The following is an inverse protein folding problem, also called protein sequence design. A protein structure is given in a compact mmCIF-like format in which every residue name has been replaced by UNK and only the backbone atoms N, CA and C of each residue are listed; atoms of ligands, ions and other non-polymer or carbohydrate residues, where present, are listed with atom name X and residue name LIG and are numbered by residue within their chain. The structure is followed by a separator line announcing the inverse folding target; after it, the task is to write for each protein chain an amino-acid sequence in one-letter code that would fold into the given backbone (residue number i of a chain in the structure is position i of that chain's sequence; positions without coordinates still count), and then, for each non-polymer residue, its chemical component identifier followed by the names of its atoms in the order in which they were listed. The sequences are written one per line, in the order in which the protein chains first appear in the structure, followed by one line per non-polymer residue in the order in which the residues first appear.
data_IF_296802100960
#
_entry.id   IF_296802100960
#
_cell.length_a   1.000
_cell.length_b   1.000
_cell.length_c   1.000
_cell.angle_alpha   90.00
_cell.angle_beta   90.00
_cell.angle_gamma   90.00
#
_symmetry.space_group_name_H-M   'P 1'
#
loop_
_entity.id
_entity.type
_entity.pdbx_description
1 polymer ?
#
# COMPACT_ATOMS: atom_id res chain seq x y z
N UNK A 1 -17.41 -15.77 1.97
CA UNK A 1 -17.59 -14.44 1.97
C UNK A 1 -16.24 -13.92 2.39
N UNK A 2 -15.33 -13.74 1.46
CA UNK A 2 -14.49 -12.65 1.73
C UNK A 2 -14.51 -11.50 2.74
N UNK A 3 -13.80 -11.78 3.57
CA UNK A 3 -13.81 -10.87 4.96
C UNK A 3 -13.72 -9.04 4.90
N UNK A 4 -14.58 -8.59 5.14
CA UNK A 4 -14.05 -6.92 4.85
C UNK A 4 -12.86 -6.48 5.54
N UNK A 5 -12.18 -5.67 5.12
CA UNK A 5 -10.96 -5.25 5.66
C UNK A 5 -10.53 -3.96 7.44
N UNK A 6 -11.73 -3.77 7.10
CA UNK A 6 -11.54 -3.36 8.58
C UNK A 6 -11.70 -4.35 9.86
N UNK A 7 -12.06 -5.95 9.41
CA UNK A 7 -12.00 -6.80 10.41
C UNK A 7 -10.87 -7.69 10.01
N UNK A 8 -10.16 -7.50 9.13
CA UNK A 8 -8.93 -8.05 8.93
C UNK A 8 -7.54 -7.41 9.61
N UNK A 9 -7.14 -7.96 10.43
CA UNK A 9 -5.72 -7.30 10.52
C UNK A 9 -4.70 -8.01 9.76
N UNK A 10 -4.08 -6.56 9.51
CA UNK A 10 -2.78 -6.77 8.35
C UNK A 10 -1.55 -7.75 9.25
N UNK A 11 -1.48 -8.56 9.87
CA UNK A 11 -0.77 -8.89 10.68
C UNK A 11 0.60 -9.15 9.92
N UNK A 12 0.87 -9.03 8.34
CA UNK A 12 1.62 -8.64 7.47
C UNK A 12 2.07 -7.25 6.98
N UNK A 13 1.55 -6.17 7.23
CA UNK A 13 1.57 -4.93 6.55
C UNK A 13 2.11 -4.45 7.62
N UNK A 14 2.95 -3.79 8.21
CA UNK A 14 2.95 -2.85 9.42
C UNK A 14 2.31 -1.77 8.69
N UNK A 15 1.34 -1.32 9.69
CA UNK A 15 0.56 -0.80 9.63
C UNK A 15 0.17 1.03 9.75
N UNK A 16 0.15 1.63 9.05
CA UNK A 16 -0.55 3.46 9.02
C UNK A 16 -1.51 3.75 8.48
N UNK A 17 -2.56 3.34 9.01
CA UNK A 17 -3.82 4.09 8.75
C UNK A 17 -4.29 5.49 9.15
N UNK A 18 -4.61 5.88 8.53
CA UNK A 18 -4.53 7.62 9.00
C UNK A 18 -6.28 8.02 9.04
N UNK A 19 -7.31 7.90 9.74
CA UNK A 19 -8.96 7.94 9.35
C UNK A 19 -8.53 9.51 9.50
N UNK A 20 -9.57 10.02 8.60
CA UNK A 20 -9.73 11.37 8.38
C UNK A 20 -10.52 11.39 9.33
N UNK A 21 -11.47 12.52 9.61
CA UNK A 21 -12.61 12.87 9.63
C UNK A 21 -13.94 13.54 9.25
N UNK A 22 -15.02 12.80 8.78
CA UNK A 22 -15.81 13.45 7.28
C UNK A 22 -16.06 14.98 7.43
N UNK A 23 -15.81 15.67 6.34
CA UNK A 23 -16.18 16.97 6.17
C UNK A 23 -16.66 16.41 4.71
N UNK A 24 -18.69 17.00 4.65
CA UNK A 24 -20.07 16.56 3.72
C UNK A 24 -19.43 17.88 2.84
N UNK A 25 -19.53 18.30 1.64
CA UNK A 25 -19.83 18.78 0.39
C UNK A 25 -20.24 18.05 -0.76
N UNK A 26 -21.70 19.15 -1.33
CA UNK A 26 -22.54 18.26 -2.05
C UNK A 26 -21.90 18.12 -3.80
N UNK A 27 -22.22 17.13 -4.31
CA UNK A 27 -22.32 17.07 -5.69
C UNK A 27 -23.10 17.93 -6.78
N UNK A 28 -22.81 19.12 -7.62
CA UNK A 28 -23.42 19.67 -8.64
C UNK A 28 -23.44 18.52 -9.93
N UNK A 29 -24.14 18.29 -10.31
CA UNK A 29 -24.26 17.78 -11.60
C UNK A 29 -24.34 19.16 -12.87
N UNK A 30 -23.90 18.69 -13.73
CA UNK A 30 -24.05 19.65 -15.24
C UNK A 30 -23.63 18.52 -16.09
N UNK A 31 -24.54 18.36 -17.28
CA UNK A 31 -24.91 17.23 -18.41
C UNK A 31 -23.71 18.36 -19.38
N UNK A 32 -23.19 17.58 -20.19
CA UNK A 32 -22.58 18.08 -21.61
C UNK A 32 -23.64 17.47 -22.90
N UNK A 33 -23.58 18.36 -23.58
CA UNK A 33 -24.51 17.74 -24.87
C UNK A 33 -22.88 16.85 -25.91
N UNK A 34 -24.08 15.87 -26.70
CA UNK A 34 -23.71 15.21 -27.40
C UNK A 34 -23.07 16.11 -29.04
N UNK A 35 -22.07 15.19 -29.48
CA UNK A 35 -21.79 15.10 -31.33
C UNK A 35 -20.95 14.51 -31.27
N UNK A 36 -20.04 14.21 -32.23
CA UNK A 36 -20.38 13.21 -33.06
C UNK A 36 -19.69 12.05 -33.81
N UNK A 37 -20.17 11.10 -34.93
CA UNK A 37 -19.55 9.77 -35.07
C UNK A 37 -18.09 10.10 -35.70
N UNK A 38 -17.27 8.71 -35.68
CA UNK A 38 -16.82 8.33 -36.71
C UNK A 38 -17.04 6.54 -36.50
N UNK A 39 -17.14 5.87 -37.72
CA UNK A 39 -17.34 4.26 -38.49
C UNK A 39 -15.95 3.67 -38.34
N UNK A 40 -15.42 2.73 -37.40
CA UNK A 40 -14.64 1.43 -38.30
C UNK A 40 -15.07 0.41 -37.73
N UNK A 41 -15.37 -0.50 -38.37
CA UNK A 41 -15.45 -2.08 -39.01
C UNK A 41 -14.92 -3.02 -38.04
N UNK A 42 -15.51 -4.41 -37.65
CA UNK A 42 -15.27 -5.63 -37.36
C UNK A 42 -14.85 -5.87 -38.13
N UNK A 43 -13.92 -6.69 -37.83
CA UNK A 43 -13.72 -8.18 -38.32
C UNK A 43 -13.43 -9.33 -37.57
N UNK A 44 -15.10 -10.38 -37.62
CA UNK A 44 -14.81 -11.60 -36.86
C UNK A 44 -14.25 -12.44 -37.76
N UNK A 45 -13.00 -13.40 -37.25
CA UNK A 45 -12.85 -14.29 -37.89
C UNK A 45 -12.88 -15.60 -36.80
N UNK A 46 -13.79 -16.12 -36.63
CA UNK A 46 -13.64 -17.80 -35.65
C UNK A 46 -12.74 -18.43 -36.50
N UNK A 47 -12.00 -19.16 -35.92
CA UNK A 47 -11.40 -20.59 -36.17
C UNK A 47 -11.25 -21.16 -35.41
N UNK A 48 -11.80 -22.82 -36.04
CA UNK A 48 -12.30 -23.37 -35.87
C UNK A 48 -10.82 -24.92 -34.86
N UNK A 49 -11.56 -25.16 -33.58
CA UNK A 49 -11.17 -26.16 -33.08
C UNK A 49 -11.24 -27.37 -33.98
N UNK A 50 -9.77 -28.22 -34.11
CA UNK A 50 -9.51 -29.17 -35.26
C UNK A 50 -8.81 -30.40 -33.68
N UNK A 51 -9.25 -31.33 -33.53
CA UNK A 51 -8.88 -32.70 -32.24
C UNK A 51 -8.05 -33.40 -33.93
N UNK A 52 -6.91 -33.59 -33.22
CA UNK A 52 -6.60 -35.06 -33.69
C UNK A 52 -5.22 -35.15 -32.51
N UNK A 53 -5.27 -36.16 -31.32
CA UNK A 53 -3.92 -36.29 -30.90
C UNK A 53 -3.62 -37.32 -31.58
N UNK A 54 -2.62 -37.92 -31.74
CA UNK A 54 -2.26 -39.50 -32.13
C UNK A 54 -1.78 -39.98 -30.87
N UNK A 55 -2.36 -41.43 -30.98
CA UNK A 55 -2.41 -42.65 -30.08
C UNK A 55 -0.88 -43.01 -30.34
N UNK A 56 0.05 -42.71 -28.79
CA UNK A 56 1.18 -43.65 -29.48
C UNK A 56 0.99 -45.28 -28.92
N UNK A 57 0.81 -45.78 -30.04
CA UNK A 57 1.07 -47.58 -30.47
C UNK A 57 2.59 -47.83 -30.09
N UNK A 58 2.78 -48.59 -29.32
CA UNK A 58 3.83 -48.90 -28.43
C UNK A 58 4.23 -50.46 -28.92
N UNK A 59 4.84 -51.21 -30.01
CA UNK A 59 5.40 -52.06 -30.55
C UNK A 59 6.65 -52.53 -29.72
N UNK A 60 6.76 -53.80 -29.11
CA UNK A 60 8.32 -54.28 -28.83
C UNK A 60 8.83 -54.76 -29.94
N UNK A 61 10.10 -54.03 -30.82
CA UNK A 61 10.77 -54.56 -31.63
C UNK A 61 11.66 -53.54 -32.71
N UNK A 62 12.08 -53.15 -31.75
CA UNK A 62 12.90 -51.90 -32.46
C UNK A 62 14.48 -51.73 -31.89
N UNK A 63 15.58 -52.16 -31.98
CA UNK A 63 16.52 -52.03 -31.86
C UNK A 63 16.84 -50.72 -31.36
N UNK A 64 17.28 -50.40 -30.32
CA UNK A 64 17.72 -49.08 -29.57
C UNK A 64 19.15 -48.78 -30.06
N UNK A 65 18.65 -47.63 -31.44
CA UNK A 65 20.17 -46.81 -31.85
C UNK A 65 20.60 -46.31 -31.46
N UNK A 66 21.60 -46.04 -30.57
CA UNK A 66 22.64 -45.00 -29.78
C UNK A 66 22.60 -43.22 -30.77
N UNK A 67 21.78 -42.36 -30.11
CA UNK A 67 21.36 -41.23 -30.97
C UNK A 67 22.63 -40.92 -31.61
N UNK A 68 22.71 -40.15 -32.30
CA UNK A 68 23.50 -40.09 -33.56
C UNK A 68 24.94 -38.92 -32.56
N UNK A 69 26.42 -39.00 -32.22
CA UNK A 69 26.85 -38.50 -31.67
C UNK A 69 27.03 -37.21 -32.40
N UNK A 70 26.75 -36.21 -31.91
CA UNK A 70 26.62 -34.94 -32.36
C UNK A 70 27.42 -34.20 -32.77
N UNK A 71 27.13 -33.66 -34.19
CA UNK A 71 28.41 -32.80 -35.11
C UNK A 71 28.39 -31.79 -34.42
N UNK A 72 30.14 -30.91 -34.42
CA UNK A 72 30.48 -29.80 -33.48
C UNK A 72 29.72 -29.00 -34.46
N UNK A 73 28.43 -28.71 -33.69
CA UNK A 73 27.60 -27.42 -34.49
C UNK A 73 28.52 -26.73 -34.56
N UNK A 74 28.32 -26.00 -36.16
CA UNK A 74 29.08 -24.21 -35.99
C UNK A 74 28.73 -23.00 -35.53
N UNK A 75 29.74 -22.73 -34.99
CA UNK A 75 28.94 -21.40 -33.54
C UNK A 75 27.90 -20.16 -34.51
N UNK A 76 28.31 -20.15 -35.77
CA UNK A 76 27.76 -19.08 -36.73
C UNK A 76 26.09 -19.49 -36.84
N UNK A 77 25.92 -20.93 -37.09
CA UNK A 77 24.81 -21.50 -37.07
C UNK A 77 23.53 -21.03 -35.98
N UNK A 78 24.48 -21.33 -35.11
CA UNK A 78 23.73 -21.33 -33.50
C UNK A 78 23.30 -20.40 -33.44
N UNK A 79 24.31 -18.61 -33.70
CA UNK A 79 24.07 -17.80 -33.64
C UNK A 79 22.72 -16.90 -34.42
N UNK A 80 22.45 -18.11 -35.71
CA UNK A 80 21.59 -17.68 -36.61
C UNK A 80 20.09 -18.28 -36.09
N UNK A 81 20.08 -19.45 -35.61
CA UNK A 81 18.92 -19.89 -34.14
C UNK A 81 18.65 -19.29 -33.18
N UNK A 82 19.94 -19.01 -32.61
CA UNK A 82 19.29 -18.15 -31.60
C UNK A 82 18.43 -17.06 -32.06
N UNK A 83 19.27 -15.74 -32.91
CA UNK A 83 18.06 -14.86 -33.90
C UNK A 83 17.09 -15.25 -34.08
N UNK A 84 16.77 -16.32 -34.37
CA UNK A 84 15.16 -16.42 -34.43
C UNK A 84 14.58 -16.75 -33.26
N UNK A 85 14.89 -17.47 -32.25
CA UNK A 85 14.13 -17.74 -30.92
C UNK A 85 13.86 -16.08 -31.14
N UNK A 86 12.55 -16.36 -30.61
CA UNK A 86 11.30 -15.47 -30.03
C UNK A 86 11.80 -15.58 -28.47
N UNK A 87 12.24 -14.46 -28.11
CA UNK A 87 12.24 -14.30 -26.68
C UNK A 87 11.23 -13.96 -25.93
N UNK A 88 11.01 -14.99 -24.67
CA UNK A 88 9.91 -14.94 -23.56
C UNK A 88 9.27 -14.15 -23.13
N UNK A 89 7.87 -13.68 -23.27
CA UNK A 89 6.90 -13.12 -23.27
C UNK A 89 7.37 -12.23 -21.95
N UNK A 90 7.24 -12.86 -20.72
CA UNK A 90 8.30 -11.73 -19.56
C UNK A 90 9.37 -11.38 -19.93
N UNK A 91 10.17 -11.47 -20.44
CA UNK A 91 11.59 -10.19 -21.16
C UNK A 91 11.14 -9.51 -22.19
N UNK A 92 9.92 -10.04 -23.33
CA UNK A 92 9.34 -9.08 -24.30
C UNK A 92 8.57 -8.00 -23.55
N UNK A 93 7.91 -7.93 -22.78
CA UNK A 93 6.70 -7.54 -21.17
C UNK A 93 7.90 -6.08 -21.20
N UNK A 94 9.25 -6.32 -20.58
CA UNK A 94 10.07 -5.20 -20.01
C UNK A 94 10.36 -4.45 -21.17
N UNK A 95 10.48 -4.77 -22.21
CA UNK A 95 10.64 -3.65 -23.58
C UNK A 95 9.71 -2.76 -23.69
N UNK A 96 8.19 -3.44 -23.49
CA UNK A 96 7.22 -2.78 -24.15
C UNK A 96 6.71 -1.85 -22.88
N UNK A 97 5.60 -1.40 -23.24
CA UNK A 97 4.81 -0.35 -22.35
C UNK A 97 3.87 -1.27 -21.30
N UNK A 98 3.58 -1.15 -20.40
CA UNK A 98 2.94 -2.24 -19.04
C UNK A 98 1.67 -2.36 -19.96
N UNK A 99 1.35 -3.48 -20.15
CA UNK A 99 0.01 -3.90 -20.16
C UNK A 99 -1.18 -3.66 -19.49
N UNK A 100 -2.72 -3.33 -19.61
CA UNK A 100 -3.21 -3.40 -18.94
C UNK A 100 -5.00 -3.91 -18.84
N UNK A 101 -4.98 -4.52 -17.68
CA UNK A 101 -6.74 -5.36 -17.87
C UNK A 101 -7.68 -3.79 -18.03
N UNK A 102 -8.92 -4.34 -18.68
CA UNK A 102 -10.09 -3.83 -18.76
C UNK A 102 -10.73 -4.39 -17.46
N UNK A 103 -11.77 -3.09 -16.76
CA UNK A 103 -12.21 -3.13 -15.95
C UNK A 103 -14.03 -3.75 -16.47
N UNK A 104 -14.35 -3.64 -15.15
CA UNK A 104 -16.17 -4.34 -16.14
C UNK A 104 -16.50 -3.77 -15.09
N UNK A 105 -17.39 -3.26 -14.09
CA UNK A 105 -17.86 -2.45 -13.11
C UNK A 105 -17.15 -1.12 -13.25
N UNK A 106 -16.37 -0.63 -13.07
CA UNK A 106 -15.77 0.42 -13.29
C UNK A 106 -15.69 1.03 -11.92
N UNK A 107 -15.62 0.25 -10.20
CA UNK A 107 -15.36 0.32 -8.82
C UNK A 107 -14.52 0.80 -8.84
N UNK A 108 -14.00 1.85 -8.05
CA UNK A 108 -12.85 2.48 -7.80
C UNK A 108 -12.28 1.57 -6.00
N UNK A 109 -11.40 0.71 -5.98
CA UNK A 109 -11.59 -0.11 -4.87
C UNK A 109 -9.91 0.44 -4.12
N UNK A 110 -8.77 1.15 -5.10
CA UNK A 110 -7.80 1.53 -4.13
C UNK A 110 -7.07 2.54 -5.38
N UNK A 111 -6.82 3.72 -4.49
CA UNK A 111 -5.84 4.91 -4.73
C UNK A 111 -4.81 4.71 -4.41
N UNK A 112 -3.60 4.77 -5.19
CA UNK A 112 -2.20 4.77 -4.92
C UNK A 112 -1.28 5.57 -4.91
N UNK A 113 -1.48 7.48 -4.38
CA UNK A 113 -0.26 8.46 -4.47
C UNK A 113 0.85 8.26 -3.98
N UNK A 114 1.35 8.65 -5.65
CA UNK A 114 2.89 8.49 -5.38
C UNK A 114 3.60 9.66 -5.14
N UNK A 115 4.57 9.75 -4.59
CA UNK A 115 4.87 11.38 -4.51
C UNK A 115 6.20 11.06 -4.37
N UNK A 116 7.31 12.57 -5.23
CA UNK A 116 8.81 12.26 -4.96
C UNK A 116 9.53 13.72 -5.76
N UNK A 117 10.67 14.20 -5.16
CA UNK A 117 11.01 15.59 -5.70
C UNK A 117 11.79 15.37 -6.60
N UNK A 118 12.10 14.06 -6.96
CA UNK A 118 12.79 13.53 -8.30
C UNK A 118 11.94 12.92 -9.22
N UNK A 119 11.45 13.50 -10.83
CA UNK A 119 10.89 12.76 -12.03
C UNK A 119 11.20 11.70 -12.11
N UNK A 120 12.67 11.30 -12.08
CA UNK A 120 12.74 9.49 -12.74
C UNK A 120 12.31 8.95 -11.72
N UNK A 121 12.85 8.90 -10.92
CA UNK A 121 12.25 8.19 -9.84
C UNK A 121 10.62 7.64 -9.40
N UNK A 122 10.16 8.83 -9.56
CA UNK A 122 8.44 8.61 -9.59
C UNK A 122 8.01 8.05 -11.22
N UNK A 123 8.39 8.08 -12.29
CA UNK A 123 7.91 7.36 -13.28
C UNK A 123 8.62 6.51 -13.81
N UNK A 124 9.77 5.38 -12.77
CA UNK A 124 10.11 4.22 -12.92
C UNK A 124 9.51 3.27 -12.15
N UNK A 125 8.87 4.12 -10.40
CA UNK A 125 7.98 3.27 -9.78
C UNK A 125 6.77 3.39 -10.34
N UNK A 126 6.63 4.17 -10.96
CA UNK A 126 4.90 4.10 -11.34
C UNK A 126 4.89 3.33 -12.38
N UNK A 127 5.81 3.40 -13.31
CA UNK A 127 5.51 1.90 -14.56
C UNK A 127 5.98 0.67 -14.07
N UNK A 128 6.86 0.43 -12.89
CA UNK A 128 6.85 -0.88 -11.84
C UNK A 128 5.66 -1.10 -11.17
N UNK A 129 5.21 -0.24 -10.84
CA UNK A 129 3.71 -0.29 -10.15
C UNK A 129 2.54 -0.63 -10.82
N UNK A 130 2.65 -0.55 -12.29
CA UNK A 130 1.42 -0.80 -13.40
C UNK A 130 2.04 -2.42 -14.07
N UNK A 131 3.14 -2.42 -13.75
CA UNK A 131 3.68 -4.21 -14.33
C UNK A 131 3.28 -4.84 -13.37
N UNK A 132 2.86 -4.35 -11.80
CA UNK A 132 2.95 -5.81 -10.89
C UNK A 132 1.41 -6.02 -10.97
N UNK A 133 0.65 -4.42 -10.91
CA UNK A 133 -0.84 -4.76 -10.89
C UNK A 133 -1.13 -5.69 -12.53
N UNK A 134 -0.70 -6.14 -12.95
CA UNK A 134 -0.86 -6.33 -14.52
C UNK A 134 -0.74 -7.93 -13.79
N UNK A 135 0.36 -8.29 -13.45
CA UNK A 135 0.22 -9.95 -13.02
C UNK A 135 -0.64 -10.55 -12.01
N UNK A 136 -1.13 -9.80 -10.90
CA UNK A 136 -2.24 -9.83 -10.03
C UNK A 136 -3.51 -9.34 -10.28
N UNK A 137 -3.46 -9.19 -12.57
CA UNK A 137 -4.84 -9.54 -12.49
C UNK A 137 -6.12 -7.94 -12.18
N UNK A 138 -5.02 -7.04 -11.58
CA UNK A 138 -5.63 -5.95 -10.83
C UNK A 138 -5.90 -4.62 -12.69
N UNK A 139 -7.26 -4.34 -12.48
CA UNK A 139 -7.40 -3.60 -13.69
C UNK A 139 -7.38 -1.80 -13.01
N UNK A 140 -5.29 -1.26 -13.76
CA UNK A 140 -5.20 -0.45 -13.36
C UNK A 140 -5.28 1.17 -14.09
N UNK A 141 -5.71 1.78 -13.78
CA UNK A 141 -5.44 3.19 -14.55
C UNK A 141 -4.33 3.89 -14.31
N UNK A 142 -3.27 4.53 -15.14
CA UNK A 142 -2.12 4.84 -15.08
C UNK A 142 -2.23 5.76 -14.33
N UNK A 143 -0.56 6.19 -14.25
CA UNK A 143 -0.17 7.18 -13.63
C UNK A 143 -0.43 8.37 -13.97
N UNK A 144 -1.88 9.01 -13.41
CA UNK A 144 -1.92 10.44 -13.75
C UNK A 144 -1.45 11.16 -13.43
N UNK A 145 -1.00 11.96 -13.65
CA UNK A 145 -0.22 13.37 -13.18
C UNK A 145 -1.42 14.11 -12.43
N UNK A 146 -0.67 14.38 -11.40
CA UNK A 146 -1.58 15.47 -10.06
C UNK A 146 -0.62 16.82 -10.25
N UNK A 147 -1.29 17.30 -9.87
CA UNK A 147 -1.16 19.14 -9.59
C UNK A 147 0.49 19.07 -8.81
N UNK A 148 1.76 19.38 -9.48
CA UNK A 148 2.62 19.65 -8.38
C UNK A 148 2.62 20.58 -7.37
N UNK A 149 3.43 20.40 -6.05
CA UNK A 149 2.98 21.49 -5.33
C UNK A 149 4.80 22.01 -4.92
N UNK A 150 4.80 23.34 -5.45
CA UNK A 150 5.72 23.99 -5.37
C UNK A 150 5.56 24.91 -3.79
N UNK A 151 6.50 24.67 -2.80
CA UNK A 151 7.05 25.48 -1.59
C UNK A 151 8.20 26.25 -1.74
N UNK A 152 7.90 27.68 -1.56
CA UNK A 152 8.98 28.61 -1.46
C UNK A 152 9.46 29.11 -0.72
N UNK A 153 11.04 29.55 0.00
CA UNK A 153 11.30 30.13 1.10
C UNK A 153 12.47 31.25 0.59
N UNK A 154 12.57 32.02 1.29
CA UNK A 154 13.29 33.62 0.83
C UNK A 154 14.35 33.28 1.94
N UNK A 155 15.78 33.17 1.81
CA UNK A 155 16.31 33.29 2.77
C UNK A 155 17.74 34.44 2.38
N UNK A 156 18.17 35.29 3.32
CA UNK A 156 19.68 36.06 3.15
C UNK A 156 20.21 35.22 2.81
N UNK A 157 21.44 36.04 2.09
CA UNK A 157 23.11 34.82 1.17
C UNK A 157 23.79 35.07 2.60
N UNK A 158 23.78 36.15 3.15
CA UNK A 158 24.93 35.99 4.30
C UNK A 158 23.90 35.90 5.72
N UNK A 159 24.96 35.37 6.93
CA UNK A 159 24.17 35.29 7.82
C UNK A 159 23.64 36.48 8.68
N UNK A 160 25.16 37.81 8.42
CA UNK A 160 24.32 38.79 8.88
C UNK A 160 24.39 39.78 8.54
N UNK A 161 23.60 40.83 8.67
CA UNK A 161 23.37 42.70 8.40
C UNK A 161 23.00 42.85 6.74
N UNK A 162 22.84 41.22 6.00
CA UNK A 162 23.13 41.76 4.43
C UNK A 162 21.79 41.37 4.03
N UNK A 163 20.69 42.22 4.60
CA UNK A 163 19.31 41.42 3.87
C UNK A 163 18.81 41.87 2.53
N UNK A 164 19.59 42.95 1.96
CA UNK A 164 18.86 43.33 0.66
C UNK A 164 19.63 42.28 -0.47
N UNK A 165 20.59 41.29 -0.10
CA UNK A 165 20.71 40.26 -0.72
C UNK A 165 19.92 38.55 -0.22
N UNK A 166 18.93 38.68 -0.85
CA UNK A 166 18.41 37.38 -0.70
C UNK A 166 18.05 36.40 -2.01
N UNK A 167 18.21 34.94 -1.48
CA UNK A 167 18.20 34.13 -2.81
C UNK A 167 16.78 32.84 -2.62
N UNK A 168 16.20 32.97 -3.21
CA UNK A 168 14.96 32.17 -3.32
C UNK A 168 15.45 30.86 -3.79
N UNK A 169 14.63 29.89 -2.63
CA UNK A 169 14.78 28.34 -2.85
C UNK A 169 13.07 27.94 -2.99
N UNK A 170 13.44 26.73 -3.42
CA UNK A 170 12.07 25.93 -3.89
C UNK A 170 11.88 24.72 -3.86
N UNK A 171 11.24 24.08 -2.67
CA UNK A 171 10.58 22.56 -3.16
C UNK A 171 9.41 22.00 -3.77
N UNK A 172 9.85 21.31 -5.12
CA UNK A 172 9.03 20.80 -6.04
C UNK A 172 8.50 19.37 -5.51
N UNK A 173 7.27 19.31 -4.98
CA UNK A 173 6.98 17.50 -4.96
C UNK A 173 5.75 17.63 -5.85
N UNK A 174 6.44 16.45 -6.80
CA UNK A 174 5.89 16.02 -8.13
C UNK A 174 4.45 14.82 -7.61
N UNK A 175 3.61 14.69 -7.97
CA UNK A 175 2.60 13.06 -7.81
C UNK A 175 2.08 12.98 -8.97
N UNK A 176 1.92 11.49 -9.10
CA UNK A 176 1.06 10.57 -10.09
C UNK A 176 0.10 9.93 -8.47
N UNK A 177 -0.72 9.76 -9.57
CA UNK A 177 -2.04 8.90 -9.06
C UNK A 177 -2.13 7.66 -9.76
N UNK A 178 -2.31 5.83 -8.95
CA UNK A 178 -2.80 4.80 -9.76
C UNK A 178 -3.83 4.62 -9.42
N UNK A 179 -4.81 4.64 -9.90
CA UNK A 179 -5.99 3.81 -9.30
C UNK A 179 -6.79 2.34 -10.36
N UNK A 180 -6.97 1.45 -8.99
CA UNK A 180 -7.10 0.09 -8.90
C UNK A 180 -8.89 0.35 -9.49
N UNK A 181 -9.34 -0.37 -10.02
CA UNK A 181 -10.83 -0.62 -10.37
C UNK A 181 -11.17 -2.24 -9.88
N UNK A 182 -12.24 -2.61 -9.43
CA UNK A 182 -12.74 -4.15 -9.44
C UNK A 182 -11.99 -4.68 -8.99
N UNK A 183 -11.05 -4.44 -7.71
CA UNK A 183 -10.10 -5.20 -7.64
C UNK A 183 -10.44 -5.97 -5.91
N UNK A 184 -9.70 -7.39 -6.23
CA UNK A 184 -10.14 -8.48 -4.71
C UNK A 184 -9.54 -7.45 -3.66
N UNK A 185 -9.76 -7.29 -2.41
CA UNK A 185 -9.22 -6.39 -1.17
C UNK A 185 -7.99 -7.28 -0.72
N UNK A 186 -7.88 -8.38 -1.16
CA UNK A 186 -6.99 -9.32 -0.30
C UNK A 186 -5.37 -8.90 -1.59
N UNK A 187 -6.18 -9.04 -2.82
CA UNK A 187 -4.83 -8.93 -3.76
C UNK A 187 -4.17 -7.36 -4.28
N UNK A 188 -4.94 -6.37 -3.41
CA UNK A 188 -4.59 -5.30 -3.46
C UNK A 188 -3.96 -5.24 -2.21
N UNK A 189 -4.14 -6.10 -1.32
CA UNK A 189 -3.32 -5.84 -0.09
C UNK A 189 -1.90 -6.53 -0.09
N UNK A 190 -2.13 -7.47 -0.79
CA UNK A 190 -0.61 -8.12 -1.70
C UNK A 190 0.10 -7.17 -2.64
N UNK A 191 -0.45 -6.59 -3.56
CA UNK A 191 -0.16 -5.63 -4.65
C UNK A 191 1.21 -4.68 -3.63
N UNK A 192 0.21 -3.75 -2.94
CA UNK A 192 0.94 -2.71 -1.82
C UNK A 192 1.72 -3.51 -1.30
N UNK A 193 1.71 -4.74 -0.34
CA UNK A 193 2.55 -5.23 0.59
C UNK A 193 4.15 -5.51 -0.35
N UNK A 194 3.97 -6.06 -2.12
CA UNK A 194 4.84 -6.01 -2.82
C UNK A 194 5.83 -4.71 -3.38
N UNK A 195 4.86 -3.45 -3.43
CA UNK A 195 5.12 -2.27 -3.36
C UNK A 195 6.25 -1.12 -2.33
N UNK A 196 5.91 -1.68 -1.33
CA UNK A 196 6.24 -1.39 -0.10
C UNK A 196 7.98 -2.29 0.45
N UNK A 197 7.81 -3.47 0.03
CA UNK A 197 8.88 -3.72 0.05
C UNK A 197 9.84 -4.11 -1.07
N UNK A 198 9.40 -3.05 -2.27
CA UNK A 198 10.66 -3.11 -3.89
C UNK A 198 10.57 -1.64 -3.31
N UNK A 199 10.11 -0.91 -2.49
CA UNK A 199 9.66 0.82 -2.67
C UNK A 199 11.34 1.57 -3.51
N UNK A 200 11.03 2.32 -4.47
CA UNK A 200 12.52 2.42 -5.20
C UNK A 200 12.34 4.17 -3.77
N UNK A 201 13.62 4.65 -4.20
CA UNK A 201 14.56 5.50 -2.63
C UNK A 201 13.92 6.59 -2.93
N UNK A 202 13.99 7.40 -2.30
CA UNK A 202 12.96 8.91 -2.90
C UNK A 202 11.62 8.93 -2.99
N UNK A 203 10.65 7.69 -2.95
CA UNK A 203 9.58 7.78 -3.67
C UNK A 203 8.85 7.58 -2.27
N UNK A 204 7.38 8.21 -1.95
CA UNK A 204 6.78 8.49 -0.75
C UNK A 204 5.45 7.66 -1.49
N UNK A 205 4.63 6.96 -0.64
CA UNK A 205 2.88 6.69 -1.10
C UNK A 205 2.74 6.93 -0.05
N UNK A 206 1.38 7.21 -0.31
CA UNK A 206 -0.29 7.21 0.16
C UNK A 206 -1.33 6.12 -0.32
N UNK A 207 -1.54 5.19 0.41
CA UNK A 207 -2.47 4.49 0.02
C UNK A 207 -3.90 4.85 0.38
N UNK A 208 -5.17 4.64 -0.28
CA UNK A 208 -6.81 4.88 0.35
C UNK A 208 -7.06 3.51 -0.34
N UNK A 209 -7.59 2.49 0.42
CA UNK A 209 -8.11 1.39 0.20
C UNK A 209 -10.09 1.46 0.45
N UNK A 210 -11.05 1.46 -0.49
CA UNK A 210 -12.56 1.23 -0.20
C UNK A 210 -12.19 -0.27 -0.41
N UNK A 211 -13.46 -0.35 0.78
CA UNK A 211 -13.80 -2.15 1.09
C UNK A 211 -15.65 -2.16 1.40
N UNK A 212 -15.68 -2.86 1.01
CA UNK A 212 -17.39 -3.09 1.14
C UNK A 212 -17.40 -4.02 2.10
N UNK A 213 -18.55 -3.76 3.32
CA UNK A 213 -18.52 -4.90 4.25
C UNK A 213 -20.34 -4.78 4.93
N UNK A 214 -20.52 -5.44 5.63
CA UNK A 214 -21.44 -5.68 6.03
C UNK A 214 -22.53 -4.76 7.24
N UNK A 215 -23.33 -4.52 7.76
CA UNK A 215 -23.83 -3.73 8.75
C UNK A 215 -23.47 -4.71 10.23
N UNK A 216 -23.07 -5.29 10.43
CA UNK A 216 -22.79 -6.06 11.41
C UNK A 216 -21.15 -6.20 11.23
N UNK A 217 -20.40 -5.23 11.80
CA UNK A 217 -19.32 -4.78 11.71
C UNK A 217 -18.99 -5.73 12.70
N UNK A 218 -19.27 -5.13 14.19
CA UNK A 218 -18.69 -5.93 15.77
C UNK A 218 -18.48 -7.46 15.49
N UNK A 219 -19.62 -8.27 15.02
CA UNK A 219 -19.73 -9.88 14.89
C UNK A 219 -18.81 -10.27 13.59
N UNK A 220 -18.39 -9.49 13.04
CA UNK A 220 -17.47 -9.63 11.83
C UNK A 220 -15.96 -9.65 12.28
N UNK A 221 -16.09 -8.63 12.65
CA UNK A 221 -14.75 -8.55 13.84
C UNK A 221 -13.81 -9.88 14.61
N UNK A 222 -14.83 -10.08 15.35
CA UNK A 222 -14.31 -11.40 16.80
C UNK A 222 -14.58 -12.40 15.85
N UNK A 223 -15.31 -12.84 14.78
CA UNK A 223 -15.41 -13.56 14.32
C UNK A 223 -14.17 -13.83 13.20
N UNK A 224 -13.49 -12.63 13.16
CA UNK A 224 -11.84 -12.70 12.23
C UNK A 224 -10.86 -12.76 13.45
N UNK A 225 -10.80 -11.70 14.47
CA UNK A 225 -9.96 -11.96 15.53
C UNK A 225 -9.61 -13.52 15.95
N UNK A 226 -10.19 -14.30 15.59
CA UNK A 226 -10.09 -16.16 16.22
C UNK A 226 -9.58 -16.54 15.05
N UNK A 227 -10.12 -15.88 13.72
CA UNK A 227 -9.13 -16.87 12.77
C UNK A 227 -7.81 -16.27 12.80
N UNK A 228 -7.55 -15.02 12.98
CA UNK A 228 -6.45 -14.36 12.93
C UNK A 228 -5.55 -15.27 13.90
N UNK A 229 -6.01 -14.97 15.30
CA UNK A 229 -5.24 -15.62 16.40
C UNK A 229 -4.56 -16.90 16.21
N UNK A 230 -5.44 -18.10 15.53
CA UNK A 230 -5.05 -18.85 14.80
C UNK A 230 -3.78 -19.23 13.70
N UNK A 231 -3.87 -18.22 12.83
CA UNK A 231 -3.03 -18.19 11.86
C UNK A 231 -1.65 -17.34 12.32
N UNK A 232 -1.94 -16.69 13.28
CA UNK A 232 -0.86 -15.63 13.80
C UNK A 232 -0.31 -16.31 14.53
N UNK A 233 -0.74 -17.51 15.74
CA UNK A 233 0.26 -18.43 16.52
C UNK A 233 1.42 -19.01 15.94
N UNK A 234 0.88 -19.52 14.94
CA UNK A 234 1.99 -20.67 13.72
C UNK A 234 2.97 -19.62 13.04
N UNK A 235 2.29 -18.38 12.81
CA UNK A 235 3.70 -17.46 12.13
C UNK A 235 4.58 -16.88 13.28
N UNK A 236 4.28 -16.68 14.48
CA UNK A 236 4.76 -16.70 15.47
C UNK A 236 5.89 -17.48 16.26
N UNK A 237 5.46 -18.55 16.30
CA UNK A 237 6.35 -19.85 16.57
C UNK A 237 7.44 -19.74 15.26
N UNK A 238 7.46 -19.49 14.30
CA UNK A 238 7.94 -19.53 13.33
C UNK A 238 9.11 -18.56 13.74
N UNK A 239 8.87 -17.35 13.40
CA UNK A 239 9.56 -16.39 13.40
C UNK A 239 10.55 -15.42 14.40
N UNK A 240 9.64 -15.92 15.85
CA UNK A 240 10.16 -15.51 17.10
C UNK A 240 10.73 -16.92 17.75
N UNK A 241 10.33 -17.67 17.55
CA UNK A 241 10.41 -18.60 19.03
C UNK A 241 9.86 -18.92 19.85
N UNK A 242 9.44 -20.04 20.90
CA UNK A 242 8.42 -19.78 21.69
C UNK A 242 9.40 -19.47 22.76
N UNK A 243 10.20 -18.45 22.88
CA UNK A 243 10.55 -18.41 24.27
C UNK A 243 10.94 -16.46 24.38
N UNK A 244 9.99 -15.69 23.52
CA UNK A 244 9.95 -14.45 23.49
C UNK A 244 8.45 -13.82 24.03
N UNK A 245 7.91 -14.70 24.31
CA UNK A 245 6.14 -14.40 24.61
C UNK A 245 5.74 -13.89 26.15
N UNK A 246 7.07 -13.89 27.31
CA UNK A 246 6.65 -13.74 28.47
C UNK A 246 6.70 -11.87 28.93
N UNK A 247 6.43 -11.60 27.58
CA UNK A 247 5.97 -10.21 28.36
C UNK A 247 4.77 -9.70 29.17
N UNK A 248 4.92 -8.97 30.35
CA UNK A 248 3.25 -8.54 30.94
C UNK A 248 2.82 -7.76 29.94
N UNK A 249 1.74 -7.86 30.33
CA UNK A 249 0.57 -7.22 29.38
C UNK A 249 0.83 -5.48 28.75
N UNK A 250 0.85 -4.80 30.04
CA UNK A 250 1.48 -3.44 30.84
C UNK A 250 2.54 -3.42 29.87
N UNK A 251 3.36 -3.70 29.89
CA UNK A 251 4.61 -3.59 29.16
C UNK A 251 4.28 -4.06 27.59
N UNK A 252 3.73 -4.85 27.13
CA UNK A 252 3.33 -5.10 25.74
C UNK A 252 2.36 -3.57 25.24
N UNK A 253 1.52 -3.08 26.35
CA UNK A 253 0.87 -1.96 25.97
C UNK A 253 1.84 -0.69 26.01
N UNK A 254 2.39 -0.67 26.60
CA UNK A 254 3.31 0.55 26.87
C UNK A 254 4.35 0.21 25.20
N UNK A 255 4.98 -0.44 24.71
CA UNK A 255 5.50 -0.77 23.81
C UNK A 255 4.78 -0.43 22.57
N UNK A 256 3.35 -0.67 22.60
CA UNK A 256 2.50 -0.78 21.62
C UNK A 256 2.01 1.28 21.54
N UNK A 257 2.29 1.74 22.26
CA UNK A 257 2.19 3.10 22.51
C UNK A 257 3.08 3.80 21.95
N UNK A 258 4.56 3.82 22.60
CA UNK A 258 5.30 4.43 22.67
C UNK A 258 6.67 4.06 21.14
N UNK A 259 5.90 2.56 20.57
CA UNK A 259 6.71 1.87 19.57
C UNK A 259 6.30 2.82 17.95
N UNK A 260 5.39 3.07 17.90
CA UNK A 260 4.60 3.84 16.94
C UNK A 260 4.95 5.37 16.94
N UNK A 261 5.10 6.13 18.29
CA UNK A 261 5.32 7.52 17.78
C UNK A 261 6.80 7.61 18.02
N UNK A 262 7.62 7.31 18.92
CA UNK A 262 8.87 6.94 17.93
C UNK A 262 9.82 6.61 16.57
N UNK A 263 8.53 5.71 16.21
CA UNK A 263 9.24 5.68 14.72
C UNK A 263 8.58 6.83 14.09
N UNK A 264 6.99 7.28 14.41
CA UNK A 264 6.30 8.57 13.40
C UNK A 264 7.67 9.83 13.68
N UNK A 265 8.41 9.66 14.46
CA UNK A 265 9.28 10.85 14.77
C UNK A 265 10.32 10.62 14.09
N UNK A 266 10.59 9.22 13.54
CA UNK A 266 12.07 9.51 12.63
C UNK A 266 12.78 8.52 13.44
N UNK A 267 12.61 8.45 14.58
CA UNK A 267 13.93 7.14 15.57
C UNK A 267 14.60 6.32 14.91
N UNK A 268 13.88 5.42 13.63
CA UNK A 268 13.59 4.59 12.92
C UNK A 268 14.93 4.79 11.63
N UNK A 269 14.51 6.48 10.88
CA UNK A 269 14.64 7.14 9.95
C UNK A 269 15.96 6.56 9.82
N UNK A 270 16.63 6.52 8.38
CA UNK A 270 18.28 6.30 8.27
C UNK A 270 18.92 7.72 7.99
N UNK A 271 18.15 8.35 8.31
CA UNK A 271 18.99 9.97 8.66
C UNK A 271 17.73 10.52 9.93
N UNK A 272 18.21 9.69 11.02
CA UNK A 272 17.31 9.88 12.42
C UNK A 272 17.69 11.44 12.89
N UNK A 273 16.14 12.31 12.64
CA UNK A 273 16.38 13.84 12.95
C UNK A 273 16.32 14.11 14.33
N UNK A 274 16.41 13.29 14.95
CA UNK A 274 15.80 12.95 16.81
C UNK A 274 16.53 12.79 17.66
N UNK A 275 18.10 12.18 16.95
CA UNK A 275 19.10 11.88 17.95
C UNK A 275 20.00 12.94 18.74
N UNK A 276 19.47 14.30 18.22
CA UNK A 276 19.86 15.50 18.82
C UNK A 276 19.13 16.55 19.83
N UNK A 277 17.89 16.18 20.03
CA UNK A 277 17.36 16.59 20.65
C UNK A 277 16.80 15.71 22.26
N UNK A 278 17.02 15.90 23.53
CA UNK A 278 16.89 15.47 24.46
C UNK A 278 15.44 15.47 24.68
N UNK A 279 14.94 14.39 24.59
CA UNK A 279 13.41 13.58 25.30
C UNK A 279 12.95 13.97 24.54
N UNK A 280 13.38 14.01 23.10
CA UNK A 280 12.09 14.13 21.85
C UNK A 280 11.41 12.65 21.27
N UNK A 281 12.44 11.47 22.26
CA UNK A 281 11.53 10.25 21.91
C UNK A 281 10.78 9.66 22.66
N UNK A 282 10.59 10.90 24.01
CA UNK A 282 9.52 10.56 25.15
C UNK A 282 8.22 11.42 24.63
N UNK A 283 6.58 10.83 24.88
CA UNK A 283 5.54 11.57 25.18
C UNK A 283 6.07 12.60 26.37
N UNK A 284 5.88 13.62 26.29
CA UNK A 284 5.50 14.31 27.94
C UNK A 284 4.25 14.13 28.15
N UNK A 285 4.45 13.76 29.73
CA UNK A 285 3.42 13.20 30.20
C UNK A 285 2.62 14.77 30.54
N UNK A 286 1.67 15.17 30.06
CA UNK A 286 1.31 16.76 30.58
C UNK A 286 -0.10 15.99 31.50
N UNK A 287 0.39 15.88 33.20
CA UNK A 287 -0.33 15.42 34.59
C UNK A 287 -1.26 16.76 34.67
N UNK A 288 -2.22 16.26 34.34
CA UNK A 288 -4.09 17.57 34.50
C UNK A 288 -3.39 17.67 36.19
N UNK A 289 -2.92 19.04 36.81
CA UNK A 289 -3.07 19.31 37.87
C UNK A 289 -4.69 19.93 38.47
N UNK A 290 -5.10 18.68 38.50
CA UNK A 290 -6.26 18.91 39.15
C UNK A 290 -7.78 17.83 39.81
N UNK A 291 -6.93 16.93 39.56
CA UNK A 291 -7.33 15.41 40.11
C UNK A 291 -7.25 15.03 41.74
N UNK A 292 -6.38 15.69 42.16
CA UNK A 292 -6.16 15.48 43.65
C UNK A 292 -5.72 15.88 44.52
N UNK A 293 -7.19 16.63 44.78
CA UNK A 293 -7.05 17.92 45.65
C UNK A 293 -8.41 17.40 46.98
N UNK A 294 -8.31 15.47 47.34
CA UNK A 294 -8.61 15.92 48.67
C UNK A 294 -7.47 15.70 49.78
N UNK A 295 -6.49 16.79 49.63
CA UNK A 295 -6.30 16.95 51.17
C UNK A 295 -7.17 17.70 52.23
N UNK A 296 -8.01 16.90 53.40
CA UNK A 296 -8.62 17.08 54.15
C UNK A 296 -7.55 18.70 54.80
N UNK A 297 -7.63 19.75 55.05
CA UNK A 297 -7.53 20.98 55.76
C UNK A 297 -8.12 20.78 56.90
N UNK A 298 -7.31 20.26 58.55
CA UNK A 298 -8.39 20.27 59.56
C UNK A 298 -8.84 21.44 59.88
N UNK A 299 -10.05 21.92 60.14
CA UNK A 299 -10.39 23.01 60.87
C UNK A 299 -11.25 24.04 59.76
N UNK A 300 -11.79 23.80 58.15
CA UNK A 300 -12.38 24.40 58.19
C UNK A 300 -13.79 23.92 57.51
N UNK A 301 -14.46 23.57 57.79
CA UNK A 301 -15.93 23.06 57.64
C UNK A 301 -16.93 24.24 56.76
N UNK A 302 -17.71 23.69 55.73
CA UNK A 302 -18.21 24.12 55.00
C UNK A 302 -19.68 23.86 55.00
N UNK A 303 -20.71 24.59 54.84
CA UNK A 303 -22.09 24.25 55.39
C UNK A 303 -22.83 23.24 53.96
N UNK A 304 -23.28 22.30 54.63
CA UNK A 304 -24.24 21.03 53.90
C UNK A 304 -25.12 22.30 52.96
N UNK A 305 -25.33 22.18 52.11
CA UNK A 305 -26.54 22.58 51.32
C UNK A 305 -27.97 21.16 51.35
N UNK A 306 -29.18 22.03 51.54
CA UNK A 306 -30.10 20.95 52.30
C UNK A 306 -30.71 20.08 50.80
N UNK A 307 -30.85 19.06 51.09
CA UNK A 307 -31.51 17.63 50.30
C UNK A 307 -33.11 17.68 50.61
N UNK A 308 -33.50 18.42 48.89
CA UNK A 308 -35.01 18.24 48.75
C UNK A 308 -35.62 16.95 47.84
N UNK A 309 -36.43 16.71 49.09
CA UNK A 309 -37.33 15.76 48.61
C UNK A 309 -38.36 15.93 48.09
N UNK A 310 -38.96 15.38 46.82
CA UNK A 310 -40.26 14.88 46.68
C UNK A 310 -40.74 13.60 45.68
N UNK A 311 -40.58 12.29 46.82
CA UNK A 311 -41.91 11.82 46.55
C UNK A 311 -42.62 11.13 45.53
N UNK A 312 -42.78 9.76 46.04
CA UNK A 312 -43.28 8.82 45.03
C UNK A 312 -45.07 9.13 45.60
N UNK A 313 -45.75 8.62 44.39
CA UNK A 313 -47.30 8.86 44.74
C UNK A 313 -47.84 9.29 42.73
#
# INVERSE_FOLDING_TARGET
MATPAYARSLVNLTKRLKLSPNGTTPIQTRQAPVMGNAQQRRHESALPVAQTAPKLDHTPGAARALPPRSTPIDPSTIQQELARIRLPRAVQATYLDPLRHKSTHNIKTCELQIRSYSVRNLEVFADFAMRAAYYLKLPAKGPKPLPRITERWTVPRSNFVHKKSQENFERITLRRSIEIFDGHAETVAAWLGFLKKRQYYGVGMKANVWEYGGLEVGKDMDAEAERIAGSLEEQLDLVYGRRSLMSKEEEVKGMLEVEPFKAQWGAYAAMGGSQSTPNADKRVVTKTVGGDRTRTVPGRAWPTAPTATVQEG
#
